data_IF_142676524132
#
_entry.id   IF_142676524132
#
_cell.length_a   1.000
_cell.length_b   1.000
_cell.length_c   1.000
_cell.angle_alpha   90.00
_cell.angle_beta   90.00
_cell.angle_gamma   90.00
#
_symmetry.space_group_name_H-M   'P 1'
#
loop_
_entity.id
_entity.type
_entity.pdbx_description
1 polymer ?
#
# COMPACT_ATOMS: atom_id res chain seq x y z
N UNK A 1 -14.50 -15.08 -1.52
CA UNK A 1 -15.82 -14.13 -1.49
C UNK A 1 -15.04 -12.85 -1.49
N UNK A 2 -14.51 -11.94 -2.25
CA UNK A 2 -14.02 -10.35 -1.83
C UNK A 2 -15.12 -9.31 -1.48
N UNK A 3 -15.02 -9.00 -0.10
CA UNK A 3 -15.42 -8.12 0.61
C UNK A 3 -14.95 -6.76 0.32
N UNK A 4 -13.77 -6.82 0.56
CA UNK A 4 -13.09 -5.36 0.80
C UNK A 4 -11.94 -5.21 -0.47
N UNK A 5 -11.83 -4.21 -1.12
CA UNK A 5 -10.44 -3.55 -2.16
C UNK A 5 -10.15 -2.20 -1.45
N UNK A 6 -8.63 -2.42 -1.03
CA UNK A 6 -8.00 -1.09 -0.82
C UNK A 6 -6.87 -0.75 -1.98
N UNK A 7 -6.81 0.39 -2.13
CA UNK A 7 -5.80 0.90 -2.85
C UNK A 7 -5.40 1.88 -2.21
N UNK A 8 -3.77 2.17 -2.48
CA UNK A 8 -3.30 2.64 -2.04
C UNK A 8 -3.24 4.18 -1.89
N UNK A 9 -3.12 4.41 -3.71
CA UNK A 9 -3.48 6.05 -4.49
C UNK A 9 -3.84 5.02 -5.44
N UNK A 10 -3.89 6.83 -6.41
CA UNK A 10 -4.85 6.85 -7.67
C UNK A 10 -3.85 6.61 -8.97
N UNK A 11 -2.63 6.12 -8.99
CA UNK A 11 -1.54 5.80 -9.73
C UNK A 11 -2.17 4.70 -10.75
N UNK A 12 -2.35 4.83 -12.09
CA UNK A 12 -2.83 3.41 -13.23
C UNK A 12 -2.99 1.95 -12.25
N UNK A 13 -1.17 2.02 -11.86
CA UNK A 13 -1.09 0.27 -11.53
C UNK A 13 -0.90 -0.18 -10.23
N UNK A 14 -1.75 1.06 -9.33
CA UNK A 14 -2.55 0.94 -8.15
C UNK A 14 -3.86 0.87 -8.05
N UNK A 15 -4.77 1.94 -9.03
CA UNK A 15 -5.94 2.18 -8.95
C UNK A 15 -5.97 1.85 -10.42
N UNK A 16 -6.36 0.49 -11.03
CA UNK A 16 -7.08 0.60 -11.91
C UNK A 16 -8.58 0.75 -12.36
N UNK A 17 -8.78 1.45 -13.21
CA UNK A 17 -10.64 1.55 -13.25
C UNK A 17 -11.27 0.71 -14.19
N UNK A 18 -10.12 0.69 -15.19
CA UNK A 18 -10.54 -0.20 -16.44
C UNK A 18 -10.82 -2.02 -15.39
N UNK A 19 -10.07 -2.22 -14.53
CA UNK A 19 -10.12 -3.76 -13.71
C UNK A 19 -11.65 -3.41 -13.11
N UNK A 20 -12.05 -2.27 -12.27
CA UNK A 20 -12.69 -1.91 -11.57
C UNK A 20 -14.23 -1.93 -12.00
N UNK A 21 -14.31 -1.65 -13.74
CA UNK A 21 -15.48 -1.12 -14.51
C UNK A 21 -15.46 -2.82 -15.01
N UNK A 22 -14.68 -3.59 -14.95
CA UNK A 22 -14.89 -5.08 -15.39
C UNK A 22 -15.29 -6.17 -14.36
N UNK A 23 -15.60 -5.71 -12.85
CA UNK A 23 -16.26 -6.43 -11.91
C UNK A 23 -17.89 -6.25 -12.25
N UNK A 24 -18.65 -7.16 -12.33
CA UNK A 24 -19.72 -7.41 -12.49
C UNK A 24 -20.65 -6.43 -11.26
N UNK A 25 -21.69 -5.91 -11.91
CA UNK A 25 -22.47 -4.66 -11.14
C UNK A 25 -23.18 -5.43 -10.31
N UNK A 26 -23.56 -6.72 -10.24
CA UNK A 26 -24.16 -7.27 -8.74
C UNK A 26 -23.37 -8.31 -7.86
N UNK A 27 -22.12 -7.75 -8.19
CA UNK A 27 -21.18 -8.00 -7.33
C UNK A 27 -20.17 -6.78 -6.95
N UNK A 28 -20.44 -5.85 -7.13
CA UNK A 28 -20.10 -4.00 -6.55
C UNK A 28 -20.60 -3.65 -6.20
N UNK A 29 -21.86 -4.06 -5.94
CA UNK A 29 -22.83 -3.39 -4.62
C UNK A 29 -22.28 -4.33 -2.94
N UNK A 30 -21.57 -5.71 -3.03
CA UNK A 30 -21.08 -6.46 -2.05
C UNK A 30 -19.72 -6.17 -1.43
N UNK A 31 -18.93 -5.33 -2.43
CA UNK A 31 -17.67 -4.71 -2.46
C UNK A 31 -17.51 -3.52 -1.70
N UNK A 32 -16.65 -3.32 -0.40
CA UNK A 32 -16.20 -2.56 -0.20
C UNK A 32 -14.67 -1.48 -0.47
N UNK A 33 -14.71 -0.65 -1.64
CA UNK A 33 -13.24 -0.18 -1.48
C UNK A 33 -12.87 0.40 -0.22
N UNK A 34 -12.36 0.37 0.26
CA UNK A 34 -11.31 1.02 0.99
C UNK A 34 -10.09 2.29 0.63
N UNK A 35 -10.33 3.29 0.84
CA UNK A 35 -9.04 4.91 0.59
C UNK A 35 -9.37 5.25 1.68
N UNK A 36 -7.56 6.04 1.24
CA UNK A 36 -7.58 7.27 2.44
C UNK A 36 -8.25 8.37 2.29
N UNK A 37 -8.72 9.01 3.46
CA UNK A 37 -9.05 9.86 3.08
C UNK A 37 -8.65 11.28 2.15
N UNK A 38 -9.07 11.58 1.47
CA UNK A 38 -8.55 13.33 0.85
C UNK A 38 -9.83 13.96 0.88
N UNK A 39 -9.09 15.63 0.28
CA UNK A 39 -10.23 16.80 0.09
C UNK A 39 -11.14 16.49 -1.08
N UNK A 40 -10.50 16.02 -2.09
CA UNK A 40 -10.93 15.96 -3.61
C UNK A 40 -12.26 15.13 -3.56
N UNK A 41 -12.34 13.98 -2.30
CA UNK A 41 -12.76 12.37 -2.74
C UNK A 41 -13.33 12.37 -4.12
N UNK A 42 -11.91 11.89 -5.20
CA UNK A 42 -12.17 12.09 -6.54
C UNK A 42 -12.22 10.30 -6.66
N UNK A 43 -11.80 9.72 -6.16
CA UNK A 43 -11.36 8.22 -5.66
C UNK A 43 -12.57 7.25 -5.32
N UNK A 44 -12.99 8.11 -4.40
CA UNK A 44 -14.34 7.68 -3.41
C UNK A 44 -15.86 7.73 -4.34
N UNK A 45 -15.75 9.04 -4.70
CA UNK A 45 -16.71 8.88 -6.12
C UNK A 45 -16.90 8.57 -7.16
N UNK A 46 -15.64 7.85 -7.79
CA UNK A 46 -15.74 7.35 -8.98
C UNK A 46 -16.08 5.77 -8.42
N UNK A 47 -15.75 5.12 -7.44
CA UNK A 47 -16.25 3.91 -7.12
C UNK A 47 -17.93 3.74 -6.22
N UNK A 48 -18.28 4.92 -5.88
CA UNK A 48 -19.78 5.06 -5.88
C UNK A 48 -20.17 5.08 -7.37
N UNK A 49 -19.92 5.81 -7.70
CA UNK A 49 -20.55 6.21 -8.85
C UNK A 49 -20.57 4.44 -9.81
N UNK A 50 -19.93 3.71 -9.84
CA UNK A 50 -19.55 2.68 -10.32
C UNK A 50 -20.46 1.82 -9.30
N UNK A 51 -21.34 2.01 -7.89
CA UNK A 51 -21.90 0.91 -7.81
C UNK A 51 -21.08 0.32 -6.44
N UNK A 52 -19.73 0.30 -6.06
CA UNK A 52 -19.24 -0.32 -4.70
C UNK A 52 -19.63 0.55 -3.70
N UNK A 53 -19.68 -0.08 -2.81
CA UNK A 53 -19.72 0.29 -1.05
C UNK A 53 -18.32 1.37 -1.29
N UNK A 54 -17.94 2.56 -0.30
CA UNK A 54 -16.81 3.11 -0.40
C UNK A 54 -16.54 3.02 1.46
N UNK A 55 -15.38 3.14 1.79
CA UNK A 55 -15.34 3.82 3.29
C UNK A 55 -13.35 4.45 3.22
N UNK A 56 -14.05 5.64 3.74
CA UNK A 56 -12.55 6.69 3.57
C UNK A 56 -11.84 6.14 5.11
N UNK A 57 -10.93 6.25 5.05
CA UNK A 57 -9.50 5.06 5.89
C UNK A 57 -9.21 6.91 6.52
N UNK A 58 -9.55 7.25 7.56
CA UNK A 58 -8.96 8.44 8.02
C UNK A 58 -6.93 8.01 8.01
N UNK A 59 -6.45 9.39 7.93
CA UNK A 59 -4.97 9.11 8.63
C UNK A 59 -4.58 8.30 10.04
N UNK A 60 -4.01 7.85 10.06
CA UNK A 60 -3.33 6.36 11.55
C UNK A 60 -4.76 6.47 12.36
N UNK A 61 -5.62 6.51 11.88
CA UNK A 61 -7.03 6.00 12.63
C UNK A 61 -7.18 4.23 12.74
N UNK A 62 -6.78 3.86 14.36
CA UNK A 62 -7.50 2.50 13.93
C UNK A 62 -8.71 2.29 13.45
N UNK A 63 -9.11 1.40 12.84
CA UNK A 63 -10.67 1.07 12.21
C UNK A 63 -10.61 -0.71 12.26
N UNK A 64 -12.03 -0.94 12.43
CA UNK A 64 -12.28 -2.14 12.96
C UNK A 64 -13.30 -2.23 11.69
N UNK A 65 -13.05 -3.11 10.64
CA UNK A 65 -13.18 -3.81 9.54
C UNK A 65 -14.65 -4.71 9.66
N UNK A 66 -14.52 -5.42 10.45
CA UNK A 66 -15.13 -6.57 11.24
C UNK A 66 -14.54 -7.26 12.53
N UNK A 67 -15.30 -8.18 13.02
CA UNK A 67 -14.65 -8.71 14.53
C UNK A 67 -13.95 -9.13 14.60
N UNK A 68 -13.17 -9.80 13.17
CA UNK A 68 -12.02 -10.41 13.06
C UNK A 68 -10.68 -9.41 12.30
N UNK A 69 -10.81 -8.18 12.06
CA UNK A 69 -10.17 -7.77 11.23
C UNK A 69 -9.76 -6.09 11.81
N UNK A 70 -8.68 -5.78 12.09
CA UNK A 70 -8.42 -4.33 12.22
C UNK A 70 -7.75 -3.73 11.06
N UNK A 71 -7.77 -2.02 11.11
CA UNK A 71 -6.66 -1.62 10.25
C UNK A 71 -6.23 -0.71 10.57
N UNK A 72 -5.26 -0.17 10.35
CA UNK A 72 -4.65 1.48 10.13
C UNK A 72 -3.98 1.91 8.80
N UNK A 73 -4.67 2.64 8.28
CA UNK A 73 -4.11 3.48 6.85
C UNK A 73 -2.75 4.23 7.20
N UNK A 74 -2.25 5.01 6.79
CA UNK A 74 -1.14 5.70 7.09
C UNK A 74 -0.39 6.67 5.43
N UNK A 75 -0.92 7.82 5.59
CA UNK A 75 -0.77 8.56 4.26
C UNK A 75 1.18 8.90 4.57
N UNK A 76 1.58 8.94 3.25
CA UNK A 76 2.86 8.75 2.62
C UNK A 76 3.42 9.52 1.64
N UNK A 77 4.14 10.70 1.77
CA UNK A 77 4.17 11.70 0.92
C UNK A 77 2.75 12.56 0.56
N UNK A 78 2.50 12.67 -1.19
CA UNK A 78 1.65 13.39 -1.03
C UNK A 78 0.46 12.25 -1.64
N UNK A 79 1.12 11.36 -2.51
CA UNK A 79 -0.31 10.54 -2.61
C UNK A 79 -0.34 9.43 -1.84
N UNK A 80 0.39 9.02 -1.57
CA UNK A 80 0.77 7.44 -1.18
C UNK A 80 -0.13 7.22 0.07
N UNK A 81 0.25 5.83 0.21
CA UNK A 81 -0.60 5.44 1.90
C UNK A 81 -0.18 4.01 1.82
N UNK A 82 -0.18 3.91 2.98
CA UNK A 82 0.75 1.95 3.49
C UNK A 82 -0.57 1.61 4.13
N UNK A 83 -0.71 0.75 4.01
CA UNK A 83 -1.80 -0.31 5.05
C UNK A 83 -1.28 -1.23 6.18
N UNK A 84 -1.48 -0.64 7.54
CA UNK A 84 -1.44 -2.48 8.33
C UNK A 84 -2.75 -2.70 8.53
N UNK A 85 -2.65 -4.02 8.53
CA UNK A 85 -4.04 -4.94 8.50
C UNK A 85 -3.52 -5.92 9.54
N UNK A 86 -4.22 -6.25 10.92
CA UNK A 86 -4.03 -7.32 12.08
C UNK A 86 -5.53 -7.89 12.00
N UNK A 87 -5.58 -9.39 11.99
CA UNK A 87 -6.83 -10.11 12.87
C UNK A 87 -5.65 -10.66 14.01
N UNK A 88 -6.50 -11.88 14.70
CA UNK A 88 -6.66 -12.02 16.35
C UNK A 88 -4.66 -12.58 16.32
N UNK A 89 -4.43 -12.94 15.00
CA UNK A 89 -3.12 -14.06 14.89
C UNK A 89 -1.76 -13.30 14.55
N UNK A 90 -2.29 -12.53 13.30
CA UNK A 90 -1.29 -12.27 12.16
C UNK A 90 -1.15 -10.30 12.00
N UNK A 91 -0.35 -10.16 11.59
CA UNK A 91 -0.09 -8.64 11.36
C UNK A 91 0.81 -8.76 9.69
N UNK A 92 0.06 -7.92 8.94
CA UNK A 92 0.42 -7.34 7.87
C UNK A 92 0.73 -5.77 7.56
N UNK A 93 1.67 -5.99 6.76
CA UNK A 93 2.32 -4.30 6.88
C UNK A 93 2.47 -4.06 5.01
N UNK A 94 1.95 -3.51 4.29
CA UNK A 94 1.86 -3.19 2.68
C UNK A 94 2.61 -1.76 3.27
N UNK A 95 3.47 -1.60 2.44
CA UNK A 95 4.17 -0.19 2.36
C UNK A 95 4.11 0.30 1.02
N UNK A 96 3.74 -0.81 -0.02
CA UNK A 96 3.80 -1.12 -1.55
C UNK A 96 5.39 -0.10 -2.11
N UNK A 97 4.92 1.09 -2.64
CA UNK A 97 5.71 1.91 -3.39
C UNK A 97 6.44 3.03 -3.06
N UNK A 98 5.61 3.41 -1.30
CA UNK A 98 5.61 4.66 -0.68
C UNK A 98 7.04 4.55 -0.36
N UNK A 99 7.74 5.40 -0.25
CA UNK A 99 8.96 6.26 0.49
C UNK A 99 9.16 5.87 1.93
N UNK A 100 9.31 5.05 1.88
CA UNK A 100 9.95 4.95 3.57
C UNK A 100 11.48 4.24 3.78
N UNK A 101 12.35 5.39 3.15
CA UNK A 101 13.62 4.69 2.66
C UNK A 101 14.32 5.22 3.55
N UNK A 102 14.03 6.34 4.90
CA UNK A 102 15.31 6.14 5.71
C UNK A 102 15.06 5.44 6.47
N UNK A 103 15.83 5.42 8.26
CA UNK A 103 15.64 4.98 9.52
C UNK A 103 14.49 5.69 10.06
N UNK A 104 14.45 7.01 9.76
CA UNK A 104 13.89 8.19 10.59
C UNK A 104 11.75 7.56 9.93
N UNK A 105 11.88 6.73 8.83
CA UNK A 105 10.55 6.65 8.04
C UNK A 105 10.37 5.43 8.99
N UNK A 106 10.66 4.64 8.92
CA UNK A 106 10.88 3.02 9.88
C UNK A 106 10.26 3.82 11.43
N UNK A 107 11.19 4.10 12.21
CA UNK A 107 10.97 4.67 13.24
C UNK A 107 9.09 5.49 13.39
N UNK A 108 9.02 5.87 12.48
CA UNK A 108 7.72 6.88 12.18
C UNK A 108 6.50 6.24 12.34
N UNK A 109 6.76 4.96 11.23
CA UNK A 109 5.67 3.75 10.98
C UNK A 109 5.75 2.88 12.36
N UNK A 110 7.02 2.53 12.90
CA UNK A 110 6.62 1.70 14.09
C UNK A 110 5.97 2.57 15.29
N UNK A 111 6.32 3.54 15.39
CA UNK A 111 6.26 4.45 16.41
C UNK A 111 4.26 4.41 15.97
N UNK A 112 3.79 4.56 14.84
CA UNK A 112 2.50 4.70 14.73
C UNK A 112 1.88 3.69 14.30
N UNK A 113 2.13 2.58 14.70
CA UNK A 113 2.16 1.41 15.20
C UNK A 113 2.13 0.88 16.25
N UNK A 114 2.39 1.97 17.74
CA UNK A 114 3.09 1.07 18.74
C UNK A 114 4.11 0.10 19.01
N UNK A 115 4.85 0.10 18.38
CA UNK A 115 5.92 -1.08 18.06
C UNK A 115 5.25 -2.12 17.61
N UNK A 116 4.05 -2.64 16.93
CA UNK A 116 3.78 -3.98 17.19
C UNK A 116 5.10 -4.92 16.20
N UNK A 117 4.65 -5.96 16.47
CA UNK A 117 5.52 -6.75 15.56
C UNK A 117 5.00 -7.14 14.46
N UNK A 118 5.84 -6.90 13.06
CA UNK A 118 5.08 -7.43 11.59
C UNK A 118 5.35 -8.60 11.14
N UNK A 119 4.04 -9.81 11.35
CA UNK A 119 4.86 -10.90 10.75
C UNK A 119 4.97 -10.69 9.01
N UNK A 120 4.06 -10.15 8.53
CA UNK A 120 3.79 -10.08 6.76
C UNK A 120 4.55 -8.77 6.50
N UNK A 121 5.32 -8.47 5.66
CA UNK A 121 5.86 -7.25 5.42
C UNK A 121 5.49 -7.51 3.34
N UNK A 122 5.01 -6.39 2.66
CA UNK A 122 4.87 -6.39 1.54
C UNK A 122 5.52 -4.82 1.13
N UNK A 123 6.28 -5.02 0.37
CA UNK A 123 7.20 -3.77 -0.05
C UNK A 123 7.52 -4.04 -1.75
N UNK A 124 8.00 -2.70 -2.45
CA UNK A 124 8.45 -2.77 -3.50
C UNK A 124 10.15 -3.06 -3.88
N UNK A 125 10.59 -3.63 -4.43
CA UNK A 125 12.07 -4.44 -4.46
C UNK A 125 12.50 -4.02 -5.71
N UNK A 126 12.28 -3.12 -6.72
CA UNK A 126 12.29 -3.07 -7.82
C UNK A 126 12.20 -0.83 -8.01
N UNK A 127 13.23 -0.84 -8.88
CA UNK A 127 12.42 0.70 -9.61
C UNK A 127 11.30 0.97 -10.31
N UNK A 128 10.15 1.29 -10.44
CA UNK A 128 8.96 1.08 -11.03
C UNK A 128 9.12 2.72 -12.11
N UNK A 129 10.01 3.89 -11.89
CA UNK A 129 10.07 5.08 -12.85
C UNK A 129 10.75 4.77 -13.63
N UNK A 130 11.69 5.81 -14.58
CA UNK A 130 12.44 5.94 -15.80
C UNK A 130 13.50 6.46 -15.30
N UNK A 131 14.75 5.83 -15.13
CA UNK A 131 15.99 5.54 -14.37
C UNK A 131 17.31 5.83 -15.63
N UNK A 132 17.14 6.61 -16.25
CA UNK A 132 17.82 6.60 -17.64
C UNK A 132 17.30 6.05 -19.24
N UNK A 133 18.19 5.97 -19.92
CA UNK A 133 17.93 5.15 -21.48
C UNK A 133 18.61 4.15 -21.25
N UNK A 134 18.16 3.26 -22.57
CA UNK A 134 19.13 1.73 -22.65
C UNK A 134 20.24 1.89 -22.51
N UNK A 135 21.49 3.06 -22.98
CA UNK A 135 22.40 3.25 -22.65
C UNK A 135 23.53 3.97 -21.43
N UNK A 136 22.25 3.89 -20.35
CA UNK A 136 22.45 4.35 -19.31
C UNK A 136 22.81 3.25 -18.18
N UNK A 137 23.41 2.45 -18.44
CA UNK A 137 23.36 1.19 -17.95
C UNK A 137 24.02 1.37 -16.61
N UNK A 138 25.17 2.07 -16.62
CA UNK A 138 25.76 2.29 -15.14
C UNK A 138 24.46 3.15 -13.93
N UNK A 139 23.87 3.88 -14.33
CA UNK A 139 22.78 4.87 -13.89
C UNK A 139 21.96 3.95 -13.28
N UNK A 140 21.36 3.19 -13.90
CA UNK A 140 20.54 2.10 -14.27
C UNK A 140 20.76 1.15 -13.24
N UNK A 141 21.98 0.74 -13.03
CA UNK A 141 22.65 -0.49 -12.30
C UNK A 141 22.68 0.39 -10.55
N UNK A 142 22.93 1.41 -10.52
CA UNK A 142 22.95 2.46 -9.11
C UNK A 142 21.65 2.54 -8.64
N UNK A 143 20.77 3.24 -9.63
CA UNK A 143 19.25 2.80 -9.00
C UNK A 143 18.75 1.56 -8.51
N UNK A 144 19.23 0.78 -9.11
CA UNK A 144 18.84 -0.56 -8.72
C UNK A 144 19.40 -1.05 -7.41
N UNK A 145 20.86 -0.42 -7.29
CA UNK A 145 21.42 -1.14 -5.98
C UNK A 145 20.68 -0.55 -4.91
N UNK A 146 20.40 1.21 -4.89
CA UNK A 146 19.99 1.63 -4.06
C UNK A 146 18.93 1.70 -3.51
N UNK A 147 18.21 1.03 -4.02
CA UNK A 147 16.56 -0.03 -3.98
C UNK A 147 16.93 -0.83 -3.25
N UNK A 148 18.24 -1.99 -3.40
CA UNK A 148 18.19 -3.13 -3.11
C UNK A 148 18.34 -2.63 -1.62
N UNK A 149 19.44 -1.70 -1.69
CA UNK A 149 19.45 -1.14 0.29
C UNK A 149 18.08 -0.39 1.00
N UNK A 150 18.20 0.34 0.17
CA UNK A 150 16.32 0.25 1.00
C UNK A 150 15.37 -0.72 1.47
N UNK A 151 15.85 -1.77 0.64
CA UNK A 151 14.88 -2.78 0.85
C UNK A 151 15.21 -3.84 2.29
N UNK A 152 16.97 -4.03 1.91
CA UNK A 152 17.54 -4.20 3.10
C UNK A 152 17.53 -3.69 4.11
N UNK A 153 17.36 -2.43 4.55
CA UNK A 153 17.33 -1.47 5.97
C UNK A 153 15.56 -1.40 5.94
N UNK A 154 14.92 -2.09 5.08
CA UNK A 154 13.46 -2.15 5.82
C UNK A 154 12.79 -3.78 6.56
N UNK A 155 14.09 -4.26 5.81
CA UNK A 155 13.93 -5.63 6.26
C UNK A 155 14.51 -5.73 7.76
N UNK A 156 16.29 -5.27 7.92
CA UNK A 156 16.92 -5.28 9.24
C UNK A 156 15.97 -4.34 9.93
N UNK A 157 15.06 -3.13 9.90
CA UNK A 157 14.22 -2.57 11.06
C UNK A 157 13.26 -3.50 11.48
N UNK A 158 12.26 -3.58 10.41
CA UNK A 158 11.18 -4.09 10.44
C UNK A 158 11.17 -5.38 10.92
N UNK A 159 11.72 -6.35 10.22
CA UNK A 159 11.94 -8.17 10.97
C UNK A 159 11.05 -8.69 10.66
N UNK A 160 10.34 -8.60 9.63
CA UNK A 160 9.38 -9.41 9.63
C UNK A 160 9.38 -10.82 8.96
N UNK A 161 8.78 -12.16 9.80
CA UNK A 161 8.63 -13.27 9.69
C UNK A 161 8.53 -13.93 8.32
N UNK A 162 8.24 -12.92 7.48
CA UNK A 162 7.60 -13.07 5.71
C UNK A 162 7.18 -11.78 4.98
N UNK A 163 8.71 -11.98 3.84
CA UNK A 163 8.32 -10.77 3.01
C UNK A 163 8.33 -11.04 1.69
N UNK A 164 6.69 -10.00 1.13
CA UNK A 164 6.73 -10.47 -0.34
C UNK A 164 6.59 -9.09 -0.76
N UNK A 165 7.65 -9.96 -2.10
CA UNK A 165 7.74 -8.94 -3.29
C UNK A 165 6.44 -8.54 -3.82
N UNK A 166 5.99 -6.89 -3.31
CA UNK A 166 4.96 -6.19 -4.03
C UNK A 166 5.67 -4.72 -4.97
N UNK A 167 4.06 -4.82 -5.91
CA UNK A 167 4.36 -3.30 -5.94
C UNK A 167 5.66 -2.83 -7.14
N UNK A 168 6.26 -3.75 -8.20
CA UNK A 168 7.27 -3.77 -8.97
C UNK A 168 6.95 -4.56 -9.93
N UNK A 169 7.17 -3.67 -11.68
CA UNK A 169 7.62 -4.19 -12.63
C UNK A 169 8.80 -5.42 -12.65
N UNK A 170 8.63 -6.80 -13.58
CA UNK A 170 9.54 -7.79 -13.33
C UNK A 170 9.94 -7.67 -14.89
#
# INVERSE_FOLDING_TARGET
EINYIWSSHEHPDHFSTGTLKSIDENIRSKITVLYQSTKDKKVINFCKGLGFKTQELPNKKNIMLNDDFNLICGKSGFYDSWLYLTDKYNTLLNINDCHIDTLKDLEKINKDLGNEKIDILLSQFSYAAWRGNKNDSLLREQEAKNKIRILERQLENIKPKYFIPFASYI
#
